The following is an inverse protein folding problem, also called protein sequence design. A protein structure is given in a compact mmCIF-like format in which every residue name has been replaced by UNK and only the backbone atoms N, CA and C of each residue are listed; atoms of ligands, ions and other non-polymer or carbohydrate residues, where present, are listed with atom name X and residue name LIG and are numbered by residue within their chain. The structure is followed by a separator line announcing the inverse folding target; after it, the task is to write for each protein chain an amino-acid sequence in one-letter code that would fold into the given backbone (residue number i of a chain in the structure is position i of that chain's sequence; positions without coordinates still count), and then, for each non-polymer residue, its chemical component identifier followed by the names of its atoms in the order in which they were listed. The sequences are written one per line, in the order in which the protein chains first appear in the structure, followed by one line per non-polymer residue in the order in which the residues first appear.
data_IF_413276098344
#
_entry.id   IF_413276098344
#
_cell.length_a   1.000
_cell.length_b   1.000
_cell.length_c   1.000
_cell.angle_alpha   90.00
_cell.angle_beta   90.00
_cell.angle_gamma   90.00
#
_symmetry.space_group_name_H-M   'P 1'
#
loop_
_entity.id
_entity.type
_entity.pdbx_description
1 polymer ?
#
# COMPACT_ATOMS: atom_id res chain seq x y z
N UNK A 1 9.23 -1.42 -0.34
CA UNK A 1 8.58 -1.40 -1.42
C UNK A 1 7.46 -2.35 -1.05
N UNK A 2 7.90 -3.81 -1.33
CA UNK A 2 6.70 -4.67 -1.83
C UNK A 2 6.20 -5.17 -0.52
N UNK A 3 6.86 -5.10 0.38
CA UNK A 3 6.25 -5.59 1.72
C UNK A 3 5.39 -4.40 2.14
N UNK A 4 5.63 -2.96 2.21
CA UNK A 4 4.93 -1.72 2.61
C UNK A 4 3.28 -1.90 1.78
N UNK A 5 3.49 -2.40 0.70
CA UNK A 5 2.19 -2.70 -0.40
C UNK A 5 1.35 -3.75 0.30
N UNK A 6 2.19 -4.70 0.26
CA UNK A 6 1.27 -6.15 0.67
C UNK A 6 0.81 -5.99 2.52
N UNK A 7 1.30 -4.81 2.98
CA UNK A 7 0.72 -4.97 4.35
C UNK A 7 -0.28 -3.96 4.39
N UNK A 8 -0.44 -2.71 3.39
CA UNK A 8 -1.55 -1.89 3.25
C UNK A 8 -2.48 -2.78 2.85
N UNK A 9 -2.25 -3.89 1.38
CA UNK A 9 -3.47 -5.08 1.03
C UNK A 9 -3.91 -5.64 2.30
N UNK A 10 -3.28 -6.75 3.18
CA UNK A 10 -3.74 -7.14 4.14
C UNK A 10 -4.48 -6.19 4.89
N UNK A 11 -3.98 -5.19 5.30
CA UNK A 11 -4.82 -4.09 6.27
C UNK A 11 -6.22 -3.97 5.98
N UNK A 12 -6.45 -3.87 4.66
CA UNK A 12 -7.89 -3.54 3.87
C UNK A 12 -8.46 -4.95 3.73
N UNK A 13 -7.93 -5.67 3.21
CA UNK A 13 -7.95 -7.46 2.94
C UNK A 13 -8.83 -7.74 3.88
N UNK A 14 -8.51 -7.20 5.44
CA UNK A 14 -8.88 -7.86 6.53
C UNK A 14 -10.31 -7.73 6.72
N UNK A 15 -10.78 -5.81 6.94
CA UNK A 15 -11.97 -5.28 6.25
C UNK A 15 -13.23 -6.41 5.33
N UNK A 16 -14.09 -6.95 6.16
CA UNK A 16 -15.03 -7.95 5.64
C UNK A 16 -16.06 -6.78 5.38
N UNK A 17 -16.42 -5.85 5.70
CA UNK A 17 -17.12 -4.83 5.05
C UNK A 17 -16.36 -3.23 4.79
N UNK A 18 -17.64 -3.01 3.53
CA UNK A 18 -17.38 -1.35 3.55
C UNK A 18 -17.22 -0.49 4.77
N UNK A 19 -16.27 0.27 5.01
CA UNK A 19 -15.43 0.94 5.88
C UNK A 19 -14.56 2.46 5.38
N UNK A 20 -15.17 3.21 6.05
CA UNK A 20 -14.50 4.39 6.50
C UNK A 20 -12.67 4.33 6.71
N UNK A 21 -11.47 3.96 6.20
CA UNK A 21 -10.17 3.88 6.54
C UNK A 21 -9.16 5.17 6.82
N UNK A 22 -8.70 4.49 7.83
CA UNK A 22 -7.64 6.38 7.60
C UNK A 22 -6.05 5.64 7.47
N UNK A 23 -5.94 5.22 6.31
CA UNK A 23 -4.61 4.54 6.51
C UNK A 23 -3.03 5.83 6.24
N UNK A 24 -2.63 5.86 7.03
CA UNK A 24 -1.16 6.58 7.62
C UNK A 24 -0.14 5.51 7.29
N UNK A 25 0.69 6.17 6.43
CA UNK A 25 2.21 5.92 5.74
C UNK A 25 3.29 6.95 5.47
N UNK A 26 4.30 6.52 5.83
CA UNK A 26 5.44 7.37 5.96
C UNK A 26 5.89 7.04 4.62
N UNK A 27 6.06 6.15 3.72
CA UNK A 27 6.41 5.71 2.46
C UNK A 27 5.68 6.49 1.09
N UNK A 28 6.50 7.12 1.17
CA UNK A 28 6.24 8.50 -0.08
C UNK A 28 5.57 7.83 -1.36
N UNK A 29 6.45 6.52 -1.62
CA UNK A 29 6.04 5.68 -2.79
C UNK A 29 4.75 4.74 -2.82
N UNK A 30 4.06 4.29 -1.69
CA UNK A 30 3.11 4.16 -1.74
C UNK A 30 1.94 4.98 -1.72
N UNK A 31 2.56 6.62 -0.86
CA UNK A 31 1.85 7.73 -1.23
C UNK A 31 1.75 8.08 -2.36
N UNK A 32 2.59 8.39 -3.69
CA UNK A 32 2.81 8.74 -4.70
C UNK A 32 2.05 8.09 -5.58
N UNK A 33 2.14 6.57 -5.28
CA UNK A 33 1.84 5.63 -6.07
C UNK A 33 0.25 5.49 -6.43
N UNK A 34 -0.75 5.60 -5.35
CA UNK A 34 -1.84 5.81 -4.89
C UNK A 34 -2.43 7.49 -5.36
N UNK A 35 -2.03 8.40 -4.95
CA UNK A 35 -2.33 9.66 -5.51
C UNK A 35 -2.13 9.87 -6.95
N UNK A 36 -0.78 9.71 -7.60
CA UNK A 36 -0.64 10.08 -9.01
C UNK A 36 -0.19 9.21 -9.74
N UNK A 37 0.30 7.85 -9.37
CA UNK A 37 0.75 6.58 -10.49
C UNK A 37 -0.09 6.26 -11.09
N UNK A 38 -0.99 5.55 -9.72
CA UNK A 38 -2.38 4.68 -10.17
C UNK A 38 -3.23 4.99 -11.08
N UNK A 39 -3.61 6.21 -11.02
CA UNK A 39 -4.80 6.97 -11.63
C UNK A 39 -4.63 6.90 -13.29
N UNK A 40 -2.75 7.09 -13.38
CA UNK A 40 -2.54 7.21 -15.04
C UNK A 40 -2.49 5.88 -15.04
N UNK A 41 -2.05 5.10 -14.71
CA UNK A 41 -1.43 3.44 -15.24
C UNK A 41 -3.05 2.76 -15.54
N UNK A 42 -3.74 3.51 -14.54
CA UNK A 42 -5.30 2.59 -14.33
C UNK A 42 -6.29 3.28 -16.10
N UNK A 43 -5.48 4.49 -16.31
CA UNK A 43 -6.22 4.87 -17.94
C UNK A 43 -5.22 4.39 -18.84
N UNK A 44 -3.80 3.90 -18.88
CA UNK A 44 -2.93 2.98 -19.78
C UNK A 44 -3.25 1.48 -19.77
N UNK A 45 -4.40 1.21 -19.01
CA UNK A 45 -4.14 -0.35 -19.51
C UNK A 45 -2.97 -1.13 -18.33
N UNK A 46 -2.67 0.05 -16.99
CA UNK A 46 -1.36 -1.17 -16.26
C UNK A 46 -0.17 -0.88 -17.15
N UNK A 47 0.15 -0.18 -17.70
CA UNK A 47 1.41 0.22 -18.74
C UNK A 47 1.79 1.60 -17.99
N UNK A 48 3.55 1.72 -18.01
CA UNK A 48 4.13 2.74 -18.10
C UNK A 48 3.80 3.77 -19.13
N UNK A 49 4.80 4.78 -18.98
CA UNK A 49 4.85 6.00 -20.33
C UNK A 49 5.67 5.47 -21.11
N UNK A 50 6.61 4.27 -21.17
CA UNK A 50 7.28 3.76 -22.01
C UNK A 50 6.50 2.27 -22.22
N UNK A 51 5.38 2.04 -22.17
CA UNK A 51 4.50 0.80 -22.69
C UNK A 51 4.65 -0.47 -22.38
N UNK A 52 5.92 -0.11 -21.12
CA UNK A 52 6.28 -1.65 -19.90
C UNK A 52 5.45 -1.69 -18.92
N UNK A 53 5.41 -3.13 -18.55
CA UNK A 53 4.56 -3.25 -17.32
C UNK A 53 4.57 -2.19 -15.93
N UNK A 54 4.12 -2.11 -15.72
CA UNK A 54 4.25 -1.54 -14.52
C UNK A 54 4.97 -2.28 -13.56
N UNK A 55 5.90 -1.90 -12.42
CA UNK A 55 6.83 -2.45 -11.45
C UNK A 55 5.35 -2.55 -10.56
N UNK A 56 5.58 -4.28 -9.94
CA UNK A 56 4.52 -4.99 -9.01
C UNK A 56 3.11 -4.53 -9.44
N UNK A 57 2.78 -4.06 -10.63
CA UNK A 57 1.90 -4.47 -11.24
C UNK A 57 0.45 -5.35 -10.36
N UNK A 58 0.82 -6.23 -10.02
CA UNK A 58 0.57 -7.32 -9.46
C UNK A 58 -0.62 -6.76 -8.09
N UNK A 59 0.60 -6.20 -7.71
CA UNK A 59 -0.07 -5.42 -6.10
C UNK A 59 -0.79 -4.34 -5.84
N UNK A 60 -0.36 -3.43 -7.00
CA UNK A 60 -1.19 -2.31 -7.39
C UNK A 60 -2.72 -2.52 -7.71
N UNK A 61 -3.04 -3.88 -8.89
CA UNK A 61 -4.43 -4.00 -9.16
C UNK A 61 -4.99 -4.89 -7.91
N UNK A 62 -4.38 -5.45 -6.76
CA UNK A 62 -5.02 -6.04 -5.19
C UNK A 62 -5.39 -5.07 -5.06
N UNK A 63 -4.45 -4.05 -4.46
CA UNK A 63 -4.66 -3.39 -3.49
C UNK A 63 -5.84 -1.70 -4.36
N UNK A 64 -5.47 -1.82 -5.66
CA UNK A 64 -6.97 -1.12 -5.92
C UNK A 64 -8.04 -1.36 -6.33
N UNK A 65 -8.50 -3.19 -6.10
CA UNK A 65 -9.60 -3.69 -5.66
C UNK A 65 -9.50 -3.90 -4.49
N UNK A 66 -9.16 -4.04 -3.44
CA UNK A 66 -8.86 -3.76 -2.48
C UNK A 66 -9.96 -2.16 -1.80
N UNK A 67 -9.21 -0.93 -2.07
CA UNK A 67 -9.59 0.00 -1.97
C UNK A 67 -11.00 0.25 -2.50
N UNK A 68 -10.86 0.07 -3.85
CA UNK A 68 -12.78 0.06 -4.09
C UNK A 68 -13.52 -0.15 -3.10
N UNK A 69 -13.71 -1.63 -2.24
CA UNK A 69 -14.62 -1.40 -1.43
C UNK A 69 -14.68 -0.57 -0.16
N UNK A 70 -13.64 0.06 0.30
CA UNK A 70 -13.49 1.11 1.15
C UNK A 70 -13.82 2.07 1.04
N UNK A 71 -13.74 3.18 2.12
CA UNK A 71 -13.55 4.61 1.96
C UNK A 71 -12.26 5.28 2.28
N UNK A 72 -11.41 4.90 1.56
CA UNK A 72 -9.63 5.38 2.42
C UNK A 72 -9.19 6.43 2.15
N UNK A 73 -9.10 7.07 2.82
CA UNK A 73 -8.30 8.21 3.37
C UNK A 73 -7.01 8.27 3.38
N UNK A 74 -5.89 8.70 2.92
CA UNK A 74 -4.48 8.55 2.78
C UNK A 74 -4.13 9.73 3.47
N UNK A 75 -3.42 9.58 4.76
CA UNK A 75 -2.54 10.63 5.49
C UNK A 75 -0.97 10.54 5.06
N UNK A 76 -0.39 11.39 4.72
CA UNK A 76 1.15 10.53 4.99
C UNK A 76 1.43 11.12 6.06
N UNK A 77 2.36 10.54 7.06
CA UNK A 77 2.99 10.79 7.88
C UNK A 77 5.02 10.88 8.02
N UNK A 78 5.49 11.72 8.98
CA UNK A 78 7.24 11.95 8.54
C UNK A 78 7.48 10.54 9.33
N UNK A 79 7.97 9.98 8.33
CA UNK A 79 9.01 9.04 8.74
C UNK A 79 10.05 9.30 9.56
N UNK A 80 10.53 8.83 11.13
CA UNK A 80 11.71 9.46 12.06
C UNK A 80 10.79 10.78 12.60
N UNK A 81 10.12 10.20 13.94
CA UNK A 81 10.21 11.48 14.98
C UNK A 81 9.02 10.71 15.72
N UNK A 82 9.02 9.87 16.32
CA UNK A 82 8.28 9.11 17.93
C UNK A 82 7.25 8.56 17.69
N UNK A 83 6.60 7.79 16.58
CA UNK A 83 5.14 7.25 16.86
C UNK A 83 5.62 5.60 16.84
N UNK A 84 5.19 5.31 18.03
CA UNK A 84 5.22 3.98 18.71
C UNK A 84 4.17 3.26 17.61
N UNK A 85 3.31 3.24 17.04
CA UNK A 85 2.76 2.34 16.33
C UNK A 85 3.01 2.21 15.06
N UNK A 86 4.03 2.66 14.67
CA UNK A 86 5.07 1.91 13.59
C UNK A 86 5.94 1.30 13.82
N UNK A 87 6.70 1.63 15.38
CA UNK A 87 7.37 0.08 15.62
C UNK A 87 7.62 -0.93 15.92
N UNK A 88 5.65 -0.83 16.35
CA UNK A 88 5.07 -2.14 16.13
C UNK A 88 5.10 -3.11 14.93
N UNK A 89 4.32 -2.30 13.98
CA UNK A 89 4.10 -2.87 12.59
C UNK A 89 5.67 -3.11 11.74
N UNK A 90 6.68 -2.14 12.27
CA UNK A 90 8.11 -2.74 11.73
C UNK A 90 8.39 -4.07 12.57
N UNK A 91 8.26 -3.91 14.05
CA UNK A 91 8.16 -5.33 14.41
C UNK A 91 7.54 -6.73 14.06
N UNK A 92 6.65 -6.38 13.98
CA UNK A 92 5.59 -7.37 13.47
C UNK A 92 6.22 -7.67 11.83
N UNK A 93 6.22 -6.84 10.98
CA UNK A 93 6.95 -7.29 9.61
C UNK A 93 8.37 -8.27 9.89
N UNK A 94 9.33 -8.03 10.62
CA UNK A 94 10.48 -8.75 10.88
C UNK A 94 10.51 -9.68 11.64
N UNK A 95 9.47 -9.99 12.08
CA UNK A 95 9.16 -11.85 13.08
C UNK A 95 8.63 -12.52 11.71
N UNK A 96 7.97 -12.04 10.34
CA UNK A 96 7.66 -12.79 9.57
C UNK A 96 8.79 -12.98 8.61
N UNK A 97 10.22 -13.18 8.60
CA UNK A 97 11.14 -13.22 8.25
C UNK A 97 12.16 -14.49 8.44
N UNK A 98 11.68 -15.04 10.22
CA UNK A 98 12.23 -15.92 10.39
C UNK A 98 11.67 -17.53 10.66
N UNK A 99 10.97 -17.79 9.40
CA UNK A 99 10.65 -18.95 8.96
C UNK A 99 10.73 -19.70 7.77
N UNK A 100 11.94 -19.40 7.15
CA UNK A 100 12.67 -19.83 6.02
C UNK A 100 13.95 -19.89 6.86
N UNK A 101 13.93 -20.75 7.62
CA UNK A 101 15.62 -22.28 6.99
C UNK A 101 15.20 -23.02 7.67
#
# INVERSE_FOLDING_TARGET
NRMELMAAIQALETLTRPCSVQLNSDSIYVLKGITDWMPNWKKRGWKTAARTSVKNEDLWRRLDAAIAKHRVEWKWVKGHSGDTSNERADALANLGIDSLN
#
